data_IF_177459076733
#
_entry.id   IF_177459076733
#
_cell.length_a   1.000
_cell.length_b   1.000
_cell.length_c   1.000
_cell.angle_alpha   90.00
_cell.angle_beta   90.00
_cell.angle_gamma   90.00
#
_symmetry.space_group_name_H-M   'P 1'
#
loop_
_entity.id
_entity.type
_entity.pdbx_description
1 polymer ?
#
# COMPACT_ATOMS: atom_id res chain seq x y z
N UNK A 1 -6.32 5.79 -20.89
CA UNK A 1 -7.58 6.65 -20.20
C UNK A 1 -6.84 6.41 -18.94
N UNK A 2 -6.74 7.16 -18.30
CA UNK A 2 -5.96 7.41 -16.60
C UNK A 2 -7.22 7.44 -15.82
N UNK A 3 -6.94 6.26 -14.52
CA UNK A 3 -7.60 6.34 -13.40
C UNK A 3 -7.10 7.53 -12.54
N UNK A 4 -8.07 7.81 -11.28
CA UNK A 4 -7.42 8.42 -10.43
C UNK A 4 -8.28 7.63 -9.39
N UNK A 5 -7.71 7.86 -7.89
CA UNK A 5 -8.14 7.13 -6.85
C UNK A 5 -7.59 7.82 -5.44
N UNK A 6 -8.19 8.00 -4.78
CA UNK A 6 -7.99 8.80 -3.39
C UNK A 6 -6.94 8.02 -2.20
N UNK A 7 -6.52 8.22 -1.85
CA UNK A 7 -5.28 7.47 -0.78
C UNK A 7 -5.16 8.13 0.43
N UNK A 8 -4.82 7.38 1.22
CA UNK A 8 -3.75 7.83 2.98
C UNK A 8 -2.32 7.22 2.46
N UNK A 9 -1.90 8.85 3.04
CA UNK A 9 -0.08 8.60 2.88
C UNK A 9 0.54 8.59 4.32
N UNK A 10 1.89 8.25 4.02
CA UNK A 10 2.79 8.33 5.63
C UNK A 10 2.24 10.13 6.12
N UNK A 11 2.00 9.80 7.71
CA UNK A 11 2.15 10.50 8.73
C UNK A 11 3.27 11.44 8.54
N UNK A 12 3.20 12.76 9.12
CA UNK A 12 4.25 13.76 9.33
C UNK A 12 5.29 12.64 10.46
N UNK A 13 6.61 12.74 9.62
CA UNK A 13 7.77 11.67 10.63
C UNK A 13 7.81 10.31 9.75
N UNK A 14 7.16 10.09 8.69
CA UNK A 14 6.63 8.65 7.96
C UNK A 14 6.34 8.85 7.02
N UNK A 15 7.11 9.97 6.16
CA UNK A 15 6.22 10.50 4.67
C UNK A 15 6.75 9.60 3.86
N UNK A 16 5.65 9.22 2.87
CA UNK A 16 6.21 7.91 1.59
C UNK A 16 7.11 8.83 1.34
N UNK A 17 8.19 7.91 0.69
CA UNK A 17 9.70 8.32 0.04
C UNK A 17 9.24 8.85 -1.35
N UNK A 18 10.05 10.02 -1.85
CA UNK A 18 9.58 10.66 -3.03
C UNK A 18 10.98 9.92 -3.99
N UNK A 19 10.22 10.27 -5.23
CA UNK A 19 11.28 9.47 -6.55
C UNK A 19 10.93 9.25 -7.23
N UNK A 20 11.67 7.99 -8.01
CA UNK A 20 10.97 6.88 -9.20
C UNK A 20 11.48 5.72 -8.91
N UNK A 21 10.48 4.80 -8.66
CA UNK A 21 10.60 3.63 -8.35
C UNK A 21 9.78 2.72 -9.32
N UNK A 22 10.01 0.97 -9.13
CA UNK A 22 8.87 0.35 -9.85
C UNK A 22 8.34 -1.01 -9.00
N UNK A 23 7.02 -0.53 -9.25
CA UNK A 23 6.49 -2.13 -8.89
C UNK A 23 7.62 -3.55 -8.82
N UNK A 24 7.57 -3.88 -7.23
CA UNK A 24 8.77 -5.18 -7.42
C UNK A 24 7.99 -6.62 -6.57
N UNK A 25 6.47 -6.01 -6.38
CA UNK A 25 6.10 -7.58 -5.61
C UNK A 25 4.71 -6.83 -6.02
N UNK A 26 3.73 -7.99 -5.88
CA UNK A 26 2.49 -8.22 -6.28
C UNK A 26 1.68 -9.41 -5.39
N UNK A 27 0.57 -9.26 -4.17
CA UNK A 27 0.67 -10.08 -3.93
C UNK A 27 -1.77 -9.61 -3.70
N UNK A 28 -1.84 -11.16 -3.81
CA UNK A 28 -3.55 -11.30 -3.88
C UNK A 28 -3.61 -11.66 -2.39
N UNK A 29 -4.70 -11.72 -1.16
CA UNK A 29 -4.89 -11.56 -0.38
C UNK A 29 -4.37 -11.78 0.09
N UNK A 30 -3.40 -10.87 0.74
CA UNK A 30 -2.12 -11.08 1.70
C UNK A 30 -2.14 -11.47 3.24
N UNK A 31 -0.94 -12.18 2.94
CA UNK A 31 -0.73 -12.55 5.28
C UNK A 31 -0.34 -11.47 5.70
N UNK A 32 -0.69 -10.82 6.35
CA UNK A 32 0.21 -10.28 7.64
C UNK A 32 0.35 -10.64 9.00
N UNK A 33 2.14 -10.28 8.96
CA UNK A 33 2.70 -10.65 10.53
C UNK A 33 2.45 -9.73 10.83
N UNK A 34 2.25 -9.71 12.89
CA UNK A 34 1.91 -8.60 13.48
C UNK A 34 3.47 -8.45 13.21
N UNK A 35 3.80 -6.99 13.96
CA UNK A 35 5.23 -6.99 13.86
C UNK A 35 6.25 -6.70 15.47
N UNK A 36 4.97 -7.21 16.17
CA UNK A 36 5.23 -7.04 17.50
C UNK A 36 5.17 -9.13 18.36
N UNK A 37 4.42 -9.34 17.88
CA UNK A 37 3.90 -10.73 18.25
C UNK A 37 4.20 -11.59 17.23
N UNK A 38 4.15 -11.60 16.13
CA UNK A 38 4.79 -12.63 14.87
C UNK A 38 3.52 -13.43 14.57
N UNK A 39 2.14 -13.53 15.06
CA UNK A 39 1.39 -13.31 14.63
C UNK A 39 0.65 -13.42 13.08
N UNK A 40 0.53 -14.43 12.42
CA UNK A 40 -0.30 -14.03 11.21
C UNK A 40 -1.52 -13.53 11.19
N UNK A 41 -1.96 -12.90 10.28
CA UNK A 41 -3.47 -12.69 10.17
C UNK A 41 -3.50 -12.80 8.79
N UNK A 42 -4.62 -13.76 8.46
CA UNK A 42 -4.95 -13.94 6.82
C UNK A 42 -5.84 -12.74 6.30
N UNK A 43 -6.23 -12.97 5.10
CA UNK A 43 -6.79 -11.81 4.46
C UNK A 43 -8.04 -11.57 4.83
N UNK A 44 -8.46 -10.39 5.37
CA UNK A 44 -10.12 -10.17 5.68
C UNK A 44 -9.93 -8.94 6.61
N UNK A 45 -11.25 -8.73 7.02
CA UNK A 45 -11.37 -6.58 7.86
C UNK A 45 -10.52 -7.33 9.02
N UNK A 46 -9.69 -7.94 9.63
CA UNK A 46 -8.96 -8.08 10.72
C UNK A 46 -7.65 -7.97 10.53
N UNK A 47 -7.49 -7.71 8.64
CA UNK A 47 -6.27 -7.73 8.27
C UNK A 47 -5.46 -5.98 7.55
N UNK A 48 -4.68 -5.00 8.59
CA UNK A 48 -4.55 -3.80 7.55
C UNK A 48 -3.99 -3.63 6.28
N UNK A 49 -3.57 -5.05 5.40
CA UNK A 49 -2.87 -4.68 4.18
C UNK A 49 -4.46 -5.01 3.43
N UNK A 50 -5.38 -5.17 3.46
CA UNK A 50 -6.52 -5.51 2.91
C UNK A 50 -6.33 -6.66 1.94
N UNK A 51 -7.46 -6.32 0.45
CA UNK A 51 -7.32 -7.61 -0.05
C UNK A 51 -6.34 -7.42 -1.25
N UNK A 52 -5.06 -6.61 -1.48
CA UNK A 52 -4.09 -6.50 -2.15
C UNK A 52 -2.91 -5.80 -2.12
N UNK A 53 -1.93 -5.96 -2.68
CA UNK A 53 -0.33 -5.39 -1.25
C UNK A 53 0.16 -5.50 -3.08
N UNK A 54 0.87 -4.30 -3.23
CA UNK A 54 1.43 -3.51 -4.74
C UNK A 54 2.95 -2.95 -3.62
N UNK A 55 3.94 -3.13 -3.82
CA UNK A 55 5.07 -3.09 -3.05
C UNK A 55 5.94 -1.94 -4.25
N UNK A 56 6.58 -0.86 -3.92
CA UNK A 56 7.42 -0.75 -4.87
C UNK A 56 8.96 0.00 -3.90
N UNK A 57 8.70 -0.16 -2.96
CA UNK A 57 10.28 -0.10 -2.45
C UNK A 57 10.72 -0.95 -1.12
N UNK A 58 11.36 -0.96 -0.72
CA UNK A 58 12.36 -2.01 0.03
C UNK A 58 13.80 -1.62 0.49
N UNK A 59 14.55 -1.55 1.35
CA UNK A 59 15.57 -1.44 2.23
C UNK A 59 16.18 -2.81 2.50
N UNK A 60 15.55 -4.14 2.19
CA UNK A 60 16.05 -5.24 1.95
C UNK A 60 15.27 -5.66 3.93
N UNK A 61 15.03 -4.70 4.67
CA UNK A 61 13.81 -5.37 6.00
C UNK A 61 12.72 -4.61 5.83
N UNK A 62 12.48 -3.48 5.37
CA UNK A 62 11.46 -2.83 5.36
C UNK A 62 10.33 -2.73 3.80
N UNK A 63 9.24 -2.54 3.69
CA UNK A 63 8.99 -2.37 2.53
C UNK A 63 8.04 -1.05 2.45
N UNK A 64 7.10 -0.85 1.34
CA UNK A 64 6.56 -0.14 1.35
C UNK A 64 5.90 -0.21 -0.39
N UNK A 65 4.36 0.10 -0.06
CA UNK A 65 3.76 -0.13 -1.71
C UNK A 65 2.03 0.29 -1.29
N UNK A 66 1.25 0.36 -2.33
CA UNK A 66 0.12 0.19 -2.00
C UNK A 66 -0.81 -0.47 -1.61
N UNK A 67 -1.26 -0.90 -0.42
CA UNK A 67 -2.45 -1.45 -0.05
C UNK A 67 -3.89 -1.10 0.43
N UNK A 68 -4.77 -2.35 0.62
CA UNK A 68 -6.04 -1.86 0.51
C UNK A 68 -6.09 -1.50 2.21
N UNK A 69 -7.32 -1.30 2.75
CA UNK A 69 -7.61 -0.96 4.15
C UNK A 69 -8.93 -1.56 4.39
N UNK A 70 -9.43 -1.58 5.63
CA UNK A 70 -10.69 -1.91 6.29
C UNK A 70 -10.89 -0.78 6.98
N UNK A 71 -10.22 0.57 6.89
CA UNK A 71 -10.37 2.03 7.51
C UNK A 71 -10.58 2.86 6.94
N UNK A 72 -11.72 2.61 5.61
CA UNK A 72 -11.81 3.68 4.72
C UNK A 72 -12.41 5.05 5.03
N UNK A 73 -12.59 4.92 6.24
CA UNK A 73 -12.88 6.91 6.92
C UNK A 73 -11.33 7.46 6.86
N UNK A 74 -10.21 6.73 6.85
CA UNK A 74 -8.91 6.90 7.11
C UNK A 74 -8.62 7.66 5.43
N UNK A 75 -9.01 7.38 4.39
CA UNK A 75 -8.60 7.49 3.22
C UNK A 75 -8.78 9.26 2.93
N UNK A 76 -7.67 9.77 2.45
CA UNK A 76 -7.54 11.30 2.41
C UNK A 76 -6.56 11.88 3.87
N UNK A 77 -6.14 10.92 4.32
CA UNK A 77 -5.35 11.51 5.51
C UNK A 77 -4.06 11.19 5.53
N UNK A 78 -3.05 11.44 6.08
CA UNK A 78 -1.69 11.46 6.29
C UNK A 78 -1.46 10.50 7.87
N UNK A 79 -1.72 9.11 7.86
CA UNK A 79 -2.03 8.38 8.69
C UNK A 79 -1.01 7.27 8.97
N UNK A 80 -0.37 6.64 7.53
CA UNK A 80 0.09 5.93 7.85
C UNK A 80 1.64 5.59 7.96
N UNK A 81 2.19 4.52 8.20
CA UNK A 81 3.49 4.69 8.47
C UNK A 81 4.67 4.68 7.12
N UNK A 82 4.56 5.27 5.92
CA UNK A 82 4.95 5.52 4.62
C UNK A 82 4.20 4.88 3.51
N UNK A 83 2.96 3.26 3.94
CA UNK A 83 2.73 2.68 2.84
C UNK A 83 1.69 4.06 2.07
N UNK A 84 1.17 3.51 0.96
CA UNK A 84 -0.06 4.09 0.52
C UNK A 84 -1.45 3.42 0.80
N UNK A 85 -2.00 4.03 1.74
CA UNK A 85 -3.24 3.35 1.84
C UNK A 85 -4.39 3.61 0.56
N UNK A 86 -5.24 2.83 0.48
CA UNK A 86 -6.37 2.81 -0.69
C UNK A 86 -7.68 1.71 -0.20
N UNK A 87 -8.97 2.39 -0.80
CA UNK A 87 -10.25 1.42 -0.46
C UNK A 87 -9.70 0.19 -1.16
N UNK A 88 -10.18 -1.19 -0.58
CA UNK A 88 -9.90 -2.45 -1.12
C UNK A 88 -10.57 -2.36 -2.58
N UNK A 89 -11.50 -1.96 -3.00
CA UNK A 89 -12.08 -1.38 -4.16
C UNK A 89 -11.56 -1.11 -5.39
N UNK A 90 -10.79 -0.11 -4.89
CA UNK A 90 -9.51 0.71 -5.45
C UNK A 90 -8.71 0.05 -6.03
N UNK A 91 -7.90 -0.60 -4.74
CA UNK A 91 -6.59 -1.36 -4.71
C UNK A 91 -7.12 -2.60 -5.64
N UNK A 92 -7.68 -3.08 -6.14
CA UNK A 92 -8.33 -4.14 -6.66
C UNK A 92 -8.38 -3.60 -7.90
N UNK A 93 -8.63 -2.33 -8.16
CA UNK A 93 -9.09 -1.75 -9.50
C UNK A 93 -7.25 -1.16 -10.22
N UNK A 94 -6.56 -0.73 -9.21
CA UNK A 94 -5.10 -0.45 -9.65
C UNK A 94 -4.27 -1.59 -10.01
N UNK A 95 -4.66 -2.91 -9.14
CA UNK A 95 -4.10 -4.19 -8.96
C UNK A 95 -3.99 -4.85 -10.60
N UNK A 96 -4.86 -4.77 -10.89
CA UNK A 96 -5.63 -5.30 -12.00
C UNK A 96 -4.45 -4.31 -13.60
N UNK A 97 -4.42 -3.03 -13.54
CA UNK A 97 -3.75 -2.24 -14.12
C UNK A 97 -2.38 -2.07 -14.17
N UNK A 98 -1.76 -2.60 -13.61
CA UNK A 98 0.02 -2.19 -13.44
C UNK A 98 0.35 -3.98 -13.29
N UNK A 99 1.89 -4.07 -13.21
CA UNK A 99 2.69 -5.18 -13.20
C UNK A 99 3.72 -5.00 -12.64
N UNK A 100 4.73 -6.07 -12.27
CA UNK A 100 6.14 -5.69 -11.70
C UNK A 100 7.10 -5.17 -12.86
N UNK A 101 7.34 -4.26 -12.43
CA UNK A 101 8.24 -3.15 -13.46
C UNK A 101 7.22 -1.93 -13.51
N UNK A 102 6.43 -1.93 -13.77
CA UNK A 102 5.61 -0.58 -13.45
C UNK A 102 6.26 0.46 -13.07
N UNK A 103 6.48 1.51 -13.53
CA UNK A 103 7.13 2.94 -13.15
C UNK A 103 5.94 3.33 -12.02
N UNK A 104 6.63 3.95 -10.86
CA UNK A 104 5.96 4.71 -9.74
C UNK A 104 6.55 5.53 -9.32
N UNK A 105 5.98 7.03 -9.45
CA UNK A 105 6.60 8.09 -9.10
C UNK A 105 5.85 9.14 -7.87
N UNK A 106 6.73 9.44 -6.98
CA UNK A 106 5.94 9.80 -5.94
C UNK A 106 6.66 10.97 -5.89
N UNK A 107 5.32 12.07 -6.00
CA UNK A 107 6.18 13.27 -5.81
C UNK A 107 5.93 14.31 -4.36
N UNK A 108 6.55 15.10 -3.66
CA UNK A 108 6.11 16.40 -2.43
C UNK A 108 5.07 16.77 -3.01
N UNK A 109 4.35 16.88 -2.25
CA UNK A 109 3.38 17.82 -2.09
C UNK A 109 3.33 19.28 -1.58
#
# INVERSE_FOLDING_TARGET
>A
MIASYPVAIGRRGWETPTGQFRVIQMVREPVWEHPFTGQLVPSGKNNPLGARWIGFWTDGANFIGFHGTPQENLIGRAVSHGCVRMRDRDIKALFEKVKIGTSVIVVAQ
#
